data_IF_021102886517
#
_entry.id   IF_021102886517
#
_cell.length_a   1.000
_cell.length_b   1.000
_cell.length_c   1.000
_cell.angle_alpha   90.00
_cell.angle_beta   90.00
_cell.angle_gamma   90.00
#
_symmetry.space_group_name_H-M   'P 1'
#
loop_
_entity.id
_entity.type
_entity.pdbx_description
1 polymer ?
#
# COMPACT_ATOMS: atom_id res chain seq x y z
N UNK A 1 -0.74 -2.52 21.52
CA UNK A 1 -0.77 -1.51 20.01
C UNK A 1 -2.17 -0.84 19.78
N UNK A 2 -2.22 0.77 19.15
CA UNK A 2 -3.23 1.05 18.58
C UNK A 2 -4.15 1.14 17.52
N UNK A 3 -3.43 0.29 16.74
CA UNK A 3 -3.30 0.42 15.29
C UNK A 3 -3.95 -0.89 14.92
N UNK A 4 -4.29 -1.35 13.67
CA UNK A 4 -4.58 -2.32 13.17
C UNK A 4 -5.17 -2.07 11.69
N UNK A 5 -4.59 -3.37 11.34
CA UNK A 5 -5.61 -3.80 9.43
C UNK A 5 -5.72 -4.98 9.32
N UNK A 6 -6.16 -5.63 8.21
CA UNK A 6 -6.09 -6.61 7.77
C UNK A 6 -6.71 -6.90 6.23
N UNK A 7 -6.31 -8.20 5.66
CA UNK A 7 -6.79 -8.65 4.80
C UNK A 7 -8.27 -8.33 4.29
N UNK A 8 -8.84 -8.78 3.03
CA UNK A 8 -10.36 -8.55 3.30
C UNK A 8 -11.28 -10.07 3.52
N UNK A 9 -10.63 -10.61 3.48
CA UNK A 9 -11.53 -12.37 4.34
C UNK A 9 -11.31 -12.05 5.81
N UNK A 10 -10.30 -11.22 6.50
CA UNK A 10 -9.63 -11.06 7.47
C UNK A 10 -8.94 -12.30 8.38
N UNK A 11 -8.31 -13.34 7.37
CA UNK A 11 -7.53 -14.30 7.80
C UNK A 11 -6.17 -13.30 8.19
N UNK A 12 -5.95 -12.35 7.91
CA UNK A 12 -4.59 -12.16 7.88
C UNK A 12 -4.75 -10.80 8.83
N UNK A 13 -4.15 -10.42 10.17
CA UNK A 13 -4.46 -9.72 10.85
C UNK A 13 -3.63 -8.94 11.26
N UNK A 14 -2.88 -7.29 11.78
CA UNK A 14 -1.63 -6.96 11.89
C UNK A 14 -2.54 -5.99 12.85
N UNK A 15 -0.78 -5.47 13.59
CA UNK A 15 -1.03 -4.40 14.87
C UNK A 15 0.23 -3.79 15.03
N UNK A 16 0.13 -2.53 15.27
CA UNK A 16 1.63 -2.02 16.29
C UNK A 16 1.02 -0.13 16.19
N UNK A 17 1.55 0.42 16.87
CA UNK A 17 1.05 1.62 17.45
C UNK A 17 1.88 2.52 16.44
N UNK A 18 0.76 3.23 16.27
CA UNK A 18 1.10 4.44 15.54
C UNK A 18 2.41 5.74 15.38
N UNK A 19 2.68 5.63 16.64
CA UNK A 19 3.89 6.17 16.96
C UNK A 19 5.32 5.67 16.26
N UNK A 20 4.89 4.37 16.02
CA UNK A 20 6.41 3.64 15.59
C UNK A 20 6.09 3.43 13.75
N UNK A 21 5.42 4.30 13.28
CA UNK A 21 5.45 4.01 11.94
C UNK A 21 6.58 5.33 11.62
N UNK A 22 7.45 4.88 10.38
CA UNK A 22 8.86 6.32 9.79
C UNK A 22 8.49 7.10 9.14
N UNK A 23 7.05 6.21 8.20
CA UNK A 23 7.00 7.04 7.26
C UNK A 23 6.27 6.70 6.59
N UNK A 24 5.34 7.39 5.45
CA UNK A 24 4.12 7.30 4.35
C UNK A 24 4.56 7.44 3.20
N UNK A 25 4.24 6.93 2.20
CA UNK A 25 4.72 6.85 0.74
C UNK A 25 3.70 6.35 -0.55
N UNK A 26 3.76 7.23 -1.44
CA UNK A 26 3.08 6.75 -2.64
C UNK A 26 4.18 6.00 -3.68
N UNK A 27 4.04 5.04 -4.26
CA UNK A 27 5.23 4.59 -5.19
C UNK A 27 4.59 4.44 -6.28
N UNK A 28 5.14 4.98 -6.96
CA UNK A 28 4.64 5.02 -8.53
C UNK A 28 5.03 3.84 -9.63
N UNK A 29 5.89 3.11 -9.48
CA UNK A 29 6.66 1.83 -9.92
C UNK A 29 5.91 1.09 -10.67
N UNK A 30 6.25 0.77 -11.79
CA UNK A 30 5.36 -0.73 -12.45
C UNK A 30 4.96 -1.56 -11.55
N UNK A 31 5.83 -1.99 -10.82
CA UNK A 31 5.60 -3.07 -10.16
C UNK A 31 4.75 -3.09 -9.21
N UNK A 32 4.54 -1.54 -8.72
CA UNK A 32 3.56 -1.19 -7.55
C UNK A 32 2.06 -1.20 -8.20
N UNK A 33 2.15 -0.06 -9.38
CA UNK A 33 1.28 -0.18 -10.33
C UNK A 33 0.65 -1.72 -10.50
N UNK A 34 1.72 -2.76 -10.56
CA UNK A 34 0.75 -4.22 -11.89
C UNK A 34 0.24 -5.05 -10.37
N UNK A 35 1.34 -4.79 -9.05
CA UNK A 35 0.29 -5.54 -7.66
C UNK A 35 -0.72 -5.30 -7.16
N UNK A 36 -1.02 -3.87 -7.01
CA UNK A 36 -2.46 -3.14 -6.95
C UNK A 36 -2.98 -3.19 -7.87
N UNK A 37 -2.59 -3.37 -9.14
CA UNK A 37 -3.96 -3.04 -10.30
C UNK A 37 -4.27 -1.59 -10.11
N UNK A 38 -3.62 -1.01 -9.69
CA UNK A 38 -3.80 0.74 -9.59
C UNK A 38 -2.81 1.64 -9.82
N UNK A 39 -2.94 3.15 -10.18
CA UNK A 39 -1.86 3.86 -10.42
C UNK A 39 -0.64 3.90 -9.57
N UNK A 40 -0.81 3.80 -8.28
CA UNK A 40 0.99 3.60 -7.62
C UNK A 40 0.10 2.82 -6.48
N UNK A 41 1.00 2.29 -5.13
CA UNK A 41 0.71 1.86 -3.69
C UNK A 41 1.29 3.09 -2.82
N UNK A 42 0.20 2.89 -1.90
CA UNK A 42 0.31 3.87 -0.96
C UNK A 42 1.09 2.53 0.49
N UNK A 43 2.01 3.48 0.62
CA UNK A 43 2.79 2.20 1.99
C UNK A 43 3.25 3.20 3.10
N UNK A 44 3.51 2.16 4.45
CA UNK A 44 4.05 2.63 5.81
C UNK A 44 5.41 1.94 5.62
N UNK A 45 6.40 3.03 6.25
CA UNK A 45 7.37 2.08 6.74
C UNK A 45 7.06 1.28 7.80
N UNK A 46 7.47 0.80 8.63
CA UNK A 46 8.03 0.70 9.91
C UNK A 46 8.37 -0.67 10.60
N UNK A 47 9.25 -0.28 11.63
CA UNK A 47 10.61 -1.64 11.47
C UNK A 47 9.60 -2.96 12.26
N UNK A 48 10.21 -3.91 11.59
CA UNK A 48 9.39 -5.26 11.79
C UNK A 48 9.46 -5.61 13.30
N UNK A 49 10.29 -5.56 13.91
CA UNK A 49 10.00 -5.32 15.51
C UNK A 49 8.99 -4.55 16.20
N UNK A 50 8.30 -3.78 15.38
CA UNK A 50 7.10 -3.07 15.75
C UNK A 50 5.63 -3.45 15.46
N UNK A 51 5.64 -4.38 14.75
CA UNK A 51 4.23 -4.94 14.18
C UNK A 51 4.26 -6.36 14.25
N UNK A 52 3.14 -6.48 15.03
CA UNK A 52 3.05 -8.12 14.64
C UNK A 52 1.80 -8.61 13.99
N UNK A 53 2.22 -9.42 13.04
CA UNK A 53 0.83 -10.33 11.86
C UNK A 53 0.72 -11.33 12.44
N UNK A 54 -0.28 -11.58 12.20
CA UNK A 54 -1.05 -13.01 12.28
C UNK A 54 -1.79 -13.41 11.53
N UNK A 55 -1.81 -14.52 11.38
CA UNK A 55 -2.25 -15.40 10.24
C UNK A 55 -1.05 -15.44 8.82
N UNK A 56 -1.30 -15.90 7.77
CA UNK A 56 -0.39 -16.67 7.00
C UNK A 56 -0.11 -15.99 5.95
N UNK A 57 0.67 -15.40 5.55
CA UNK A 57 0.98 -14.57 4.23
C UNK A 57 1.57 -15.90 3.59
N UNK A 58 1.20 -15.88 1.98
CA UNK A 58 1.59 -15.96 1.11
C UNK A 58 3.00 -14.89 0.15
N UNK A 59 4.38 -15.11 0.10
CA UNK A 59 4.68 -14.18 -0.38
C UNK A 59 5.64 -14.28 -1.86
N UNK A 60 5.03 -13.71 -2.44
CA UNK A 60 5.84 -13.30 -4.51
C UNK A 60 7.17 -12.52 -4.27
N UNK A 61 8.47 -13.14 -5.01
CA UNK A 61 9.63 -12.41 -4.95
C UNK A 61 9.65 -11.65 -6.14
N UNK A 62 9.81 -10.39 -6.87
CA UNK A 62 10.54 -9.67 -8.10
C UNK A 62 11.33 -9.15 -7.59
N UNK A 63 12.46 -8.91 -8.42
CA UNK A 63 13.07 -8.17 -8.77
C UNK A 63 13.32 -6.36 -8.72
N UNK A 64 13.44 -5.56 -7.98
CA UNK A 64 12.80 -4.11 -7.74
C UNK A 64 14.05 -3.34 -8.83
N UNK A 65 13.71 -2.18 -8.94
CA UNK A 65 14.95 -1.20 -10.04
C UNK A 65 16.37 -1.04 -9.10
N UNK A 66 15.73 -1.04 -7.69
CA UNK A 66 17.73 -0.70 -6.79
C UNK A 66 18.49 -2.34 -6.77
N UNK A 67 17.82 -3.66 -7.73
CA UNK A 67 18.45 -4.74 -7.30
C UNK A 67 18.02 -5.67 -6.13
N UNK A 68 17.37 -5.32 -5.23
CA UNK A 68 16.58 -5.35 -3.81
C UNK A 68 15.74 -6.73 -4.73
N UNK A 69 15.71 -7.12 -4.12
CA UNK A 69 14.45 -8.55 -4.01
C UNK A 69 12.76 -8.49 -3.03
N UNK A 70 11.94 -7.85 -3.38
CA UNK A 70 11.38 -7.57 -2.72
C UNK A 70 10.12 -8.69 -2.98
N UNK A 71 9.67 -9.15 -1.52
CA UNK A 71 8.93 -9.67 -1.22
C UNK A 71 7.79 -9.03 -0.50
N UNK A 72 6.72 -9.47 -1.78
CA UNK A 72 5.45 -9.00 -1.27
C UNK A 72 4.43 -9.82 -0.93
N UNK A 73 4.11 -9.62 0.50
CA UNK A 73 3.23 -10.83 0.92
C UNK A 73 1.52 -10.21 0.99
N UNK A 74 0.97 -11.45 0.66
CA UNK A 74 -0.55 -11.76 0.19
C UNK A 74 -1.50 -12.55 1.27
N UNK A 75 -3.00 -12.62 1.35
CA UNK A 75 -3.33 -13.56 1.72
C UNK A 75 -3.34 -14.51 0.78
N UNK A 76 -3.70 -15.61 0.96
CA UNK A 76 -3.71 -16.88 0.26
C UNK A 76 -4.93 -17.13 -0.16
N UNK A 77 -5.78 -17.03 1.18
CA UNK A 77 -7.37 -16.76 0.77
C UNK A 77 -8.08 -16.05 -0.35
N UNK A 78 -7.91 -14.51 -0.04
CA UNK A 78 -8.29 -13.43 -0.73
C UNK A 78 -7.94 -12.75 -1.68
N UNK A 79 -6.31 -12.96 -1.81
CA UNK A 79 -5.44 -12.13 -2.62
C UNK A 79 -5.05 -11.06 -1.90
N UNK A 80 -5.52 -10.20 -1.15
CA UNK A 80 -4.86 -9.00 -0.83
C UNK A 80 -3.59 -8.58 -0.36
N UNK A 81 -2.83 -8.09 -0.99
CA UNK A 81 -1.80 -7.63 -0.46
C UNK A 81 -1.59 -6.27 0.57
N UNK A 82 -0.83 -7.28 1.96
CA UNK A 82 -1.00 -6.81 3.19
C UNK A 82 0.71 -5.99 3.30
N UNK A 83 1.40 -6.85 2.98
CA UNK A 83 2.53 -6.00 3.50
C UNK A 83 3.87 -6.78 2.39
N UNK A 84 5.01 -5.75 2.67
CA UNK A 84 5.97 -6.52 2.03
C UNK A 84 7.15 -6.27 2.60
N UNK A 85 8.79 -6.56 1.74
CA UNK A 85 10.04 -6.30 2.76
C UNK A 85 10.82 -6.72 1.49
N UNK A 86 11.94 -5.74 1.20
CA UNK A 86 13.37 -6.37 0.89
C UNK A 86 13.85 -7.27 1.40
N UNK A 87 13.97 -8.50 0.89
CA UNK A 87 14.60 -9.91 1.40
C UNK A 87 16.06 -9.47 1.70
N UNK A 88 16.76 -8.68 1.38
CA UNK A 88 17.99 -7.97 1.74
C UNK A 88 17.99 -7.31 3.03
N UNK A 89 17.35 -6.60 3.57
CA UNK A 89 16.96 -5.87 4.39
C UNK A 89 15.35 -6.17 5.51
N UNK A 90 15.16 -7.50 5.71
CA UNK A 90 14.26 -7.35 6.61
C UNK A 90 13.26 -7.16 7.70
N UNK A 91 14.88 -6.24 8.54
CA UNK A 91 14.40 -5.34 9.54
C UNK A 91 13.54 -4.13 9.34
N UNK A 92 13.04 -4.00 7.82
CA UNK A 92 11.95 -2.84 7.53
C UNK A 92 10.91 -3.73 6.81
N UNK A 93 9.21 -3.50 6.92
CA UNK A 93 8.15 -3.70 6.53
C UNK A 93 7.61 -2.73 5.92
N UNK A 94 7.07 -2.27 4.91
CA UNK A 94 6.11 -2.02 4.06
C UNK A 94 4.78 -2.11 3.91
N UNK A 95 4.17 -1.72 4.81
CA UNK A 95 2.56 -2.06 5.01
C UNK A 95 1.88 -1.25 3.78
N UNK A 96 0.59 -1.91 3.58
CA UNK A 96 -0.24 -1.12 2.61
C UNK A 96 -1.22 -0.58 3.32
N UNK A 97 -1.21 0.75 2.74
CA UNK A 97 -2.11 1.92 3.86
C UNK A 97 -3.35 1.34 3.89
N UNK A 98 -4.00 0.76 2.34
CA UNK A 98 -5.52 0.49 2.11
C UNK A 98 -6.09 -0.37 3.11
N UNK A 99 -5.12 -1.11 3.68
CA UNK A 99 -5.26 -2.70 4.54
C UNK A 99 -5.69 -2.34 6.07
N UNK A 100 -5.67 -0.46 6.40
CA UNK A 100 -5.75 -0.44 7.68
C UNK A 100 -6.91 -0.38 8.05
N UNK A 101 -7.77 -0.50 9.30
CA UNK A 101 -8.91 0.19 9.44
C UNK A 101 -9.31 1.13 9.57
N UNK A 102 -8.06 2.05 10.14
CA UNK A 102 -8.52 3.54 10.08
C UNK A 102 -7.10 3.78 9.24
N UNK A 103 -7.43 4.13 8.15
CA UNK A 103 -6.38 5.23 7.70
C UNK A 103 -6.04 6.76 7.30
N UNK A 104 -6.95 7.36 8.74
CA UNK A 104 -7.63 8.68 8.46
C UNK A 104 -6.55 9.10 8.79
N UNK A 105 -5.54 9.03 9.50
CA UNK A 105 -4.33 9.72 10.24
C UNK A 105 -3.20 9.59 9.49
N UNK A 106 -3.38 8.70 8.28
CA UNK A 106 -2.04 8.59 7.31
C UNK A 106 -1.43 10.10 6.42
N UNK A 107 -0.70 10.15 6.47
CA UNK A 107 0.07 11.90 6.14
C UNK A 107 1.23 11.20 4.76
N UNK A 108 1.19 11.43 3.66
CA UNK A 108 2.05 10.87 3.03
C UNK A 108 3.11 11.92 3.08
N UNK A 109 4.72 11.33 3.29
CA UNK A 109 5.61 12.03 3.02
C UNK A 109 6.30 12.93 2.08
N UNK A 110 6.49 11.69 1.04
CA UNK A 110 7.47 11.85 -0.17
C UNK A 110 6.10 10.75 -1.27
N UNK A 111 6.74 11.07 -2.64
CA UNK A 111 6.00 9.90 -4.13
C UNK A 111 7.67 9.74 -4.50
N UNK A 112 7.52 7.97 -4.65
CA UNK A 112 8.99 7.80 -5.03
C UNK A 112 9.01 7.19 -6.95
N UNK A 113 9.18 7.25 -7.47
CA UNK A 113 8.90 6.89 -9.18
C UNK A 113 8.28 7.89 -9.48
N UNK A 114 8.05 9.12 -9.69
CA UNK A 114 7.07 9.93 -9.85
C UNK A 114 7.24 10.31 -11.42
N UNK A 115 7.94 9.51 -12.32
CA UNK A 115 8.18 9.43 -14.20
C UNK A 115 7.75 7.90 -14.48
N UNK A 116 7.12 7.02 -13.50
CA UNK A 116 6.42 6.31 -14.18
C UNK A 116 4.88 6.71 -13.58
N UNK A 117 4.33 7.94 -13.03
CA UNK A 117 3.35 8.02 -12.75
C UNK A 117 2.12 8.32 -13.93
N UNK A 118 0.52 7.69 -13.83
CA UNK A 118 -0.08 8.14 -14.98
C UNK A 118 -0.95 9.09 -14.68
N UNK A 119 -1.25 9.65 -16.10
CA UNK A 119 -1.82 11.17 -16.14
C UNK A 119 -3.17 10.54 -15.34
N UNK A 120 -3.68 9.65 -15.82
CA UNK A 120 -5.05 9.10 -15.48
C UNK A 120 -4.98 9.21 -13.51
N UNK A 121 -4.13 9.07 -12.68
CA UNK A 121 -3.67 8.76 -11.53
C UNK A 121 -3.04 9.85 -10.85
N UNK A 122 -3.56 11.05 -11.66
CA UNK A 122 -3.07 12.39 -10.93
C UNK A 122 -4.41 13.09 -10.53
N UNK A 123 -4.39 14.19 -10.35
CA UNK A 123 -4.86 15.15 -9.53
C UNK A 123 -5.91 15.85 -10.07
N UNK A 124 -6.99 14.27 -10.80
CA UNK A 124 -8.30 15.57 -10.86
C UNK A 124 -8.71 15.78 -9.64
N UNK A 125 -8.76 15.57 -8.22
CA UNK A 125 -9.28 15.90 -7.17
C UNK A 125 -8.43 17.18 -6.87
N UNK A 126 -7.82 17.54 -7.10
CA UNK A 126 -6.76 18.78 -6.43
C UNK A 126 -7.35 20.15 -7.41
N UNK A 127 -8.47 19.63 -8.29
CA UNK A 127 -8.66 20.95 -8.80
C UNK A 127 -9.98 20.62 -9.65
N UNK A 128 -11.16 19.85 -8.58
CA UNK A 128 -12.21 19.28 -8.75
C UNK A 128 -12.95 21.06 -9.73
N UNK A 129 -14.07 20.63 -10.66
CA UNK A 129 -14.68 21.09 -11.14
C UNK A 129 -16.33 20.37 -10.78
N UNK A 130 -17.37 21.15 -11.05
CA UNK A 130 -18.93 20.13 -11.02
C UNK A 130 -18.51 19.26 -12.23
N UNK A 131 -17.98 19.66 -13.52
CA UNK A 131 -17.97 18.61 -14.42
C UNK A 131 -17.63 17.47 -13.98
N UNK A 132 -16.67 17.72 -13.42
CA UNK A 132 -15.75 15.77 -12.73
C UNK A 132 -16.86 15.34 -12.21
N UNK A 133 -17.23 16.13 -10.61
CA UNK A 133 -18.00 15.54 -10.28
C UNK A 133 -19.73 15.11 -10.81
N UNK A 134 -19.76 15.59 -12.03
CA UNK A 134 -20.99 15.00 -12.64
C UNK A 134 -20.63 13.99 -13.70
N UNK A 135 -19.07 13.80 -13.75
CA UNK A 135 -18.89 12.70 -14.99
C UNK A 135 -18.49 11.07 -13.96
N UNK A 136 -18.39 11.43 -12.48
CA UNK A 136 -18.22 10.57 -11.53
C UNK A 136 -19.22 9.14 -11.05
N UNK A 137 -20.55 10.17 -11.91
CA UNK A 137 -21.61 9.95 -11.33
C UNK A 137 -22.27 8.42 -12.44
N UNK A 138 -21.52 8.56 -13.53
CA UNK A 138 -21.49 7.46 -14.21
C UNK A 138 -21.08 6.29 -13.94
N UNK A 139 -21.22 5.78 -13.55
CA UNK A 139 -21.18 4.92 -12.78
C UNK A 139 -20.84 3.97 -12.54
N UNK A 140 -21.29 4.42 -12.72
CA UNK A 140 -21.21 3.89 -12.33
C UNK A 140 -20.97 2.61 -12.64
N UNK A 141 -20.74 2.77 -12.78
CA UNK A 141 -20.44 1.83 -12.22
C UNK A 141 -20.32 1.53 -12.09
N UNK A 142 -20.46 1.26 -12.03
CA UNK A 142 -20.14 0.15 -11.78
C UNK A 142 -20.23 -0.04 -11.69
#
# INVERSE_FOLDING_TARGET
>A
MNQSGRCQCGNVNYYFDKEKVISAHHCHCKDCQRTTGCGKATILYIASKNIKVDGKLKFFDSKGSSGMTIRRGFCENCGSGVLSYAKELPLLKFVKAGTLEDSSWVKVDSVFFTKSANQWDCLLYTSPSPRDISGSRMPSSA
#
